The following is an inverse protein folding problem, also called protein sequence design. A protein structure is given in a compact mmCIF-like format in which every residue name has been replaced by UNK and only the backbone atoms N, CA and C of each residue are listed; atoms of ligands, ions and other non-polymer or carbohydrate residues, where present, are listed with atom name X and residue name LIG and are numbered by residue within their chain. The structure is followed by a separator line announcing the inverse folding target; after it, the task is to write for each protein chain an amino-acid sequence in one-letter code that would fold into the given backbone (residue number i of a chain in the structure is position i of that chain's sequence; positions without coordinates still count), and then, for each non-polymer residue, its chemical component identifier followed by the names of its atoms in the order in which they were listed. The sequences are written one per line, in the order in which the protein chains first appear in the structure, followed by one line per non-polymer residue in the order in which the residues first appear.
data_IF_927849230570
#
_entry.id   IF_927849230570
#
_cell.length_a   1.000
_cell.length_b   1.000
_cell.length_c   1.000
_cell.angle_alpha   90.00
_cell.angle_beta   90.00
_cell.angle_gamma   90.00
#
_symmetry.space_group_name_H-M   'P 1'
#
loop_
_entity.id
_entity.type
_entity.pdbx_description
1 polymer ?
#
# COMPACT_ATOMS: atom_id res chain seq x y z
N UNK A 1 10.43 1.27 0.42
CA UNK A 1 9.32 2.06 1.37
C UNK A 1 9.69 3.37 1.86
N UNK A 2 8.78 4.66 1.19
CA UNK A 2 8.63 6.03 1.39
C UNK A 2 8.45 6.08 3.30
N UNK A 3 9.59 6.50 3.88
CA UNK A 3 9.81 6.87 4.94
C UNK A 3 8.93 8.12 5.66
N UNK A 4 8.03 8.50 6.23
CA UNK A 4 7.76 9.48 6.94
C UNK A 4 9.10 10.21 7.97
N UNK A 5 9.22 11.62 7.58
CA UNK A 5 10.13 12.27 8.90
C UNK A 5 9.64 12.27 10.13
N UNK A 6 10.74 12.11 10.60
CA UNK A 6 10.40 12.03 12.57
C UNK A 6 10.36 12.82 13.16
N UNK A 7 9.18 13.08 14.05
CA UNK A 7 9.71 14.59 15.10
C UNK A 7 10.64 14.83 15.36
N UNK A 8 11.51 16.07 15.46
CA UNK A 8 12.49 16.11 16.17
C UNK A 8 12.50 16.30 17.55
N UNK A 9 13.14 15.93 18.67
CA UNK A 9 13.34 15.89 20.21
C UNK A 9 12.98 17.73 20.51
N UNK A 10 11.88 17.26 21.57
CA UNK A 10 11.97 18.99 21.49
C UNK A 10 11.10 20.31 20.78
N UNK A 11 10.92 19.96 19.69
CA UNK A 11 10.58 21.23 18.31
C UNK A 11 9.33 20.44 17.95
N UNK A 12 8.53 21.33 17.18
CA UNK A 12 7.82 21.11 16.54
C UNK A 12 7.86 20.18 15.23
N UNK A 13 6.86 19.57 14.47
CA UNK A 13 6.95 19.05 13.02
C UNK A 13 6.64 20.52 12.54
N UNK A 14 7.71 20.48 11.37
CA UNK A 14 7.60 21.27 10.70
C UNK A 14 5.90 21.55 9.85
N UNK A 15 5.56 21.98 9.84
CA UNK A 15 4.18 22.51 8.51
C UNK A 15 4.01 21.05 7.20
N UNK A 16 5.99 21.61 6.65
CA UNK A 16 5.97 21.11 5.29
C UNK A 16 6.08 19.11 5.16
N UNK A 17 6.85 19.03 6.57
CA UNK A 17 6.87 17.65 6.70
C UNK A 17 5.82 17.40 7.22
N UNK A 18 5.34 17.67 8.18
CA UNK A 18 3.55 17.15 8.37
C UNK A 18 2.81 16.91 6.96
N UNK A 19 3.05 18.06 6.08
CA UNK A 19 1.96 17.65 4.69
C UNK A 19 2.55 16.64 4.10
N UNK A 20 3.75 16.09 3.98
CA UNK A 20 4.40 14.81 3.47
C UNK A 20 4.40 13.82 4.09
N UNK A 21 4.32 14.15 5.32
CA UNK A 21 3.89 12.65 6.13
C UNK A 21 2.62 11.97 5.97
N UNK A 22 1.61 13.05 6.10
CA UNK A 22 0.28 12.82 6.07
C UNK A 22 0.22 12.07 4.18
N UNK A 23 1.34 12.64 3.08
CA UNK A 23 0.97 12.37 1.31
C UNK A 23 2.02 10.66 1.81
N UNK A 24 2.75 10.41 2.46
CA UNK A 24 3.15 9.07 2.53
C UNK A 24 2.61 8.23 3.35
N UNK A 25 1.63 8.65 4.42
CA UNK A 25 0.83 7.90 5.14
C UNK A 25 -0.26 7.57 4.63
N UNK A 26 -1.05 7.80 3.40
CA UNK A 26 -2.22 7.74 2.50
C UNK A 26 -1.73 6.83 1.82
N UNK A 27 -0.26 6.48 1.48
CA UNK A 27 0.07 5.51 0.12
C UNK A 27 0.12 4.20 1.32
N UNK A 28 1.26 4.50 2.11
CA UNK A 28 1.31 2.94 3.49
C UNK A 28 -0.14 2.73 3.57
N UNK A 29 -0.71 3.52 4.25
CA UNK A 29 -2.38 3.23 4.56
C UNK A 29 -2.98 1.67 4.19
N UNK A 30 -3.24 2.18 2.55
CA UNK A 30 -3.71 1.39 1.48
C UNK A 30 -2.99 -0.15 0.99
N UNK A 31 -1.28 0.04 1.17
CA UNK A 31 -0.89 -0.80 0.92
C UNK A 31 -0.65 -1.69 2.15
N UNK A 32 -0.79 -1.35 3.38
CA UNK A 32 -1.14 -2.25 4.83
C UNK A 32 -2.24 -2.85 4.69
N UNK A 33 -3.57 -2.15 4.10
CA UNK A 33 -4.80 -2.86 4.10
C UNK A 33 -4.58 -3.90 2.97
N UNK A 34 -3.97 -4.03 2.07
CA UNK A 34 -4.15 -4.77 0.68
C UNK A 34 -3.11 -5.66 1.82
N UNK A 35 -2.00 -5.94 2.29
CA UNK A 35 -1.09 -7.00 2.84
C UNK A 35 -2.07 -7.22 3.76
N UNK A 36 -2.74 -6.86 4.76
CA UNK A 36 -3.92 -6.93 5.64
C UNK A 36 -5.22 -8.40 5.39
N UNK A 37 -5.51 -7.90 4.27
CA UNK A 37 -6.67 -8.69 3.42
C UNK A 37 -6.20 -9.59 2.91
N UNK A 38 -4.44 -10.11 2.56
CA UNK A 38 -4.83 -11.08 1.76
C UNK A 38 -3.61 -11.86 3.05
N UNK A 39 -2.96 -11.44 4.14
CA UNK A 39 -2.59 -12.25 5.55
C UNK A 39 -3.86 -13.22 6.00
N UNK A 40 -5.04 -12.36 6.20
CA UNK A 40 -6.15 -13.06 6.29
C UNK A 40 -6.70 -13.88 5.42
N UNK A 41 -6.28 -14.31 4.21
CA UNK A 41 -7.06 -14.74 3.07
C UNK A 41 -8.07 -14.64 2.45
N UNK A 42 -8.55 -13.02 3.15
CA UNK A 42 -10.31 -12.35 2.71
C UNK A 42 -10.05 -12.27 1.22
N UNK A 43 -9.14 -11.85 0.93
CA UNK A 43 -9.06 -11.73 -1.06
C UNK A 43 -8.89 -13.01 -1.29
N UNK A 44 -8.22 -14.09 -0.82
CA UNK A 44 -8.16 -15.46 -1.58
C UNK A 44 -9.48 -16.19 -1.40
N UNK A 45 -10.21 -15.93 -0.51
CA UNK A 45 -11.22 -16.77 0.07
C UNK A 45 -12.48 -16.29 -0.42
N UNK A 46 -12.53 -15.07 -0.79
CA UNK A 46 -13.63 -14.55 -1.60
C UNK A 46 -13.12 -15.31 -3.00
N UNK A 47 -14.00 -16.77 -3.20
CA UNK A 47 -13.08 -17.48 -4.31
C UNK A 47 -12.89 -16.46 -5.51
N UNK A 48 -12.23 -16.64 -6.06
CA UNK A 48 -12.07 -15.90 -7.37
C UNK A 48 -13.28 -16.54 -8.14
N UNK A 49 -14.49 -15.76 -8.77
CA UNK A 49 -15.62 -16.01 -9.12
C UNK A 49 -15.17 -16.55 -10.89
N UNK A 50 -14.17 -15.98 -11.14
CA UNK A 50 -13.76 -15.95 -12.45
C UNK A 50 -12.98 -17.37 -13.19
N UNK A 51 -13.16 -17.44 -14.43
CA UNK A 51 -12.11 -18.80 -14.60
C UNK A 51 -10.64 -18.68 -14.19
N UNK A 52 -10.06 -20.33 -14.19
CA UNK A 52 -8.72 -19.52 -13.63
C UNK A 52 -7.72 -19.19 -14.88
N UNK A 53 -8.18 -19.21 -15.86
CA UNK A 53 -7.43 -19.07 -16.76
C UNK A 53 -7.23 -17.53 -17.10
N UNK A 54 -8.21 -17.10 -16.44
CA UNK A 54 -8.12 -15.18 -16.21
C UNK A 54 -7.41 -14.92 -14.82
N UNK A 55 -6.82 -15.38 -13.85
CA UNK A 55 -6.21 -15.62 -12.69
C UNK A 55 -4.66 -14.63 -13.23
N UNK A 56 -4.46 -14.75 -13.64
CA UNK A 56 -2.81 -14.03 -14.39
C UNK A 56 -3.00 -12.89 -14.17
N UNK A 57 -4.57 -12.26 -14.97
CA UNK A 57 -4.56 -10.71 -15.49
C UNK A 57 -4.39 -10.25 -14.02
N UNK A 58 -5.46 -9.97 -13.21
CA UNK A 58 -5.48 -8.94 -12.00
C UNK A 58 -4.15 -9.06 -10.80
N UNK A 59 -3.43 -10.34 -11.17
CA UNK A 59 -2.11 -10.77 -10.15
C UNK A 59 -0.91 -9.61 -10.93
N UNK A 60 -0.94 -9.82 -12.33
CA UNK A 60 -0.29 -9.14 -12.95
C UNK A 60 -0.56 -7.74 -12.77
N UNK A 61 -1.43 -6.75 -12.80
CA UNK A 61 -1.92 -5.92 -12.63
C UNK A 61 -1.78 -5.23 -11.37
N UNK A 62 -1.79 -5.90 -10.33
CA UNK A 62 -1.58 -5.81 -8.89
C UNK A 62 -0.39 -5.31 -8.61
N UNK A 63 0.74 -6.55 -9.54
CA UNK A 63 2.58 -6.33 -8.68
C UNK A 63 2.83 -5.23 -10.06
N UNK A 64 2.11 -4.98 -11.60
CA UNK A 64 1.97 -3.59 -11.76
C UNK A 64 2.15 -2.61 -10.98
N UNK A 65 1.00 -2.19 -10.72
CA UNK A 65 0.69 -1.12 -9.45
C UNK A 65 1.69 -0.90 -8.46
N UNK A 66 1.65 -1.83 -7.63
CA UNK A 66 2.58 -2.17 -6.78
C UNK A 66 4.92 -1.88 -6.53
N UNK A 67 4.95 -2.42 -7.73
CA UNK A 67 6.53 -2.42 -8.33
C UNK A 67 6.63 -1.50 -9.21
N UNK A 68 5.68 -1.35 -10.36
CA UNK A 68 5.92 -0.06 -11.34
C UNK A 68 5.81 1.46 -11.11
N UNK A 69 5.32 2.00 -9.67
CA UNK A 69 5.41 2.90 -8.88
C UNK A 69 6.87 2.78 -8.60
N UNK A 70 7.54 2.09 -8.44
CA UNK A 70 8.52 2.68 -7.86
C UNK A 70 10.23 2.74 -8.52
N UNK A 71 10.37 2.80 -9.83
CA UNK A 71 11.19 3.61 -10.76
C UNK A 71 10.72 5.11 -11.02
#
# INVERSE_FOLDING_TARGET
MITPKRKPANLPLHPDDRTYNRTVDRVRYKIERVIANIRIWRILHTGYRRPLETLPIPITAALGITFAYAS
#
